data_IF_977154189835
#
_entry.id   IF_977154189835
#
_cell.length_a   1.000
_cell.length_b   1.000
_cell.length_c   1.000
_cell.angle_alpha   90.00
_cell.angle_beta   90.00
_cell.angle_gamma   90.00
#
_symmetry.space_group_name_H-M   'P 1'
#
loop_
_entity.id
_entity.type
_entity.pdbx_description
1 polymer ?
#
# COMPACT_ATOMS: atom_id res chain seq x y z
N UNK A 1 -27.89 -11.63 -6.52
CA UNK A 1 -27.80 -10.36 -7.15
C UNK A 1 -26.68 -9.56 -7.84
N UNK A 2 -26.93 -9.10 -8.90
CA UNK A 2 -25.29 -8.95 -9.70
C UNK A 2 -24.24 -8.02 -9.32
N UNK A 3 -23.37 -8.59 -9.25
CA UNK A 3 -22.19 -7.68 -8.94
C UNK A 3 -22.27 -6.17 -9.58
N UNK A 4 -21.70 -5.33 -8.98
CA UNK A 4 -21.56 -3.82 -9.44
C UNK A 4 -20.45 -4.09 -10.85
N UNK A 5 -20.48 -3.26 -11.38
CA UNK A 5 -19.34 -3.24 -12.49
C UNK A 5 -18.16 -2.45 -12.31
N UNK A 6 -17.22 -3.24 -12.19
CA UNK A 6 -15.67 -2.68 -12.21
C UNK A 6 -15.01 -2.35 -13.02
N UNK A 7 -14.91 -1.45 -12.92
CA UNK A 7 -13.69 -0.59 -13.71
C UNK A 7 -12.00 -1.00 -13.67
N UNK A 8 -11.28 -1.23 -14.60
CA UNK A 8 -10.05 -1.69 -14.60
C UNK A 8 -9.17 -1.29 -13.74
N UNK A 9 -8.69 -1.52 -13.16
CA UNK A 9 -7.58 -1.43 -11.81
C UNK A 9 -8.59 -0.52 -10.80
N UNK A 10 -9.52 -0.69 -10.34
CA UNK A 10 -10.30 -0.60 -9.28
C UNK A 10 -9.53 -1.25 -8.08
N UNK A 11 -9.91 -1.29 -6.79
CA UNK A 11 -9.47 -2.27 -5.82
C UNK A 11 -9.80 -3.60 -5.45
N UNK A 12 -10.96 -4.01 -5.92
CA UNK A 12 -11.70 -5.26 -5.85
C UNK A 12 -10.98 -5.85 -5.56
N UNK A 13 -9.90 -6.11 -6.70
CA UNK A 13 -8.91 -7.68 -5.86
C UNK A 13 -8.26 -7.04 -4.56
N UNK A 14 -7.75 -6.38 -4.20
CA UNK A 14 -7.07 -5.36 -3.39
C UNK A 14 -7.74 -6.12 -1.96
N UNK A 15 -9.13 -5.91 -2.51
CA UNK A 15 -10.53 -6.37 -0.87
C UNK A 15 -10.51 -8.20 -0.99
N UNK A 16 -10.15 -8.52 -1.98
CA UNK A 16 -9.90 -9.65 -1.88
C UNK A 16 -8.55 -10.40 -1.45
N UNK A 17 -7.55 -10.14 -1.61
CA UNK A 17 -6.41 -9.95 -0.87
C UNK A 17 -6.43 -9.47 0.29
N UNK A 18 -6.82 -8.55 1.37
CA UNK A 18 -6.99 -8.01 2.52
C UNK A 18 -7.66 -9.50 3.20
N UNK A 19 -9.29 -10.09 2.51
CA UNK A 19 -9.45 -10.64 2.84
C UNK A 19 -8.89 -12.29 3.35
N UNK A 20 -7.84 -12.33 2.61
CA UNK A 20 -6.90 -13.72 2.54
C UNK A 20 -6.04 -13.42 3.65
N UNK A 21 -5.35 -11.89 3.36
CA UNK A 21 -4.47 -11.64 4.60
C UNK A 21 -4.82 -11.89 6.10
N UNK A 22 -6.37 -11.83 6.21
CA UNK A 22 -6.86 -11.47 7.62
C UNK A 22 -6.97 -13.10 7.94
N UNK A 23 -6.97 -14.12 7.16
CA UNK A 23 -6.81 -15.97 7.82
C UNK A 23 -5.65 -16.06 7.28
N UNK A 24 -4.55 -15.56 7.16
CA UNK A 24 -3.07 -16.22 7.34
C UNK A 24 -2.93 -15.16 8.63
N UNK A 25 -3.09 -13.97 9.40
CA UNK A 25 -2.78 -13.25 9.98
C UNK A 25 -1.45 -12.01 9.38
N UNK A 26 -1.43 -11.10 10.32
CA UNK A 26 -0.28 -10.41 9.92
C UNK A 26 0.66 -10.96 9.66
N UNK A 27 2.05 -10.30 8.77
CA UNK A 27 3.59 -10.84 8.28
C UNK A 27 4.23 -9.19 8.57
N UNK A 28 5.36 -9.76 8.48
CA UNK A 28 6.52 -8.65 8.87
C UNK A 28 6.72 -8.18 9.68
N UNK A 29 7.96 -7.52 10.11
CA UNK A 29 8.44 -7.02 11.23
C UNK A 29 7.82 -5.48 11.43
N UNK A 30 7.84 -5.08 12.72
CA UNK A 30 6.89 -3.86 13.29
C UNK A 30 8.03 -2.69 12.64
N UNK A 31 7.45 -1.50 13.13
CA UNK A 31 8.63 -0.52 13.49
C UNK A 31 8.79 -0.32 15.33
N UNK A 32 10.05 0.05 15.38
CA UNK A 32 10.17 0.06 16.68
C UNK A 32 9.52 1.52 17.61
N UNK A 33 8.83 2.50 17.04
CA UNK A 33 8.18 3.75 16.97
C UNK A 33 6.63 3.54 17.05
N UNK A 34 5.95 3.79 17.82
CA UNK A 34 4.12 3.76 17.35
C UNK A 34 3.84 5.70 16.50
N UNK A 35 3.09 5.08 15.90
CA UNK A 35 2.26 6.13 15.14
C UNK A 35 1.11 6.11 16.06
N UNK A 36 1.18 7.81 16.73
CA UNK A 36 -0.43 7.99 17.42
C UNK A 36 -0.92 9.01 16.40
N UNK A 37 -2.44 8.71 16.29
CA UNK A 37 -3.27 9.01 15.27
C UNK A 37 -4.30 9.65 15.99
N UNK A 38 -5.18 10.30 15.47
CA UNK A 38 -6.11 10.53 16.00
C UNK A 38 -7.02 10.79 14.18
N UNK A 39 -8.38 9.22 14.72
CA UNK A 39 -9.12 9.36 13.18
C UNK A 39 -10.29 10.01 13.14
N UNK A 40 -10.17 10.34 11.92
CA UNK A 40 -11.96 11.09 11.77
C UNK A 40 -13.10 10.17 12.19
N UNK A 41 -13.90 10.85 12.76
CA UNK A 41 -15.21 9.88 13.61
C UNK A 41 -15.91 9.16 12.36
N UNK A 42 -16.04 9.29 11.42
CA UNK A 42 -16.86 8.40 10.58
C UNK A 42 -15.86 7.41 10.04
N UNK A 43 -14.49 7.70 10.01
CA UNK A 43 -13.25 6.55 10.01
C UNK A 43 -13.28 5.61 10.81
N UNK A 44 -13.37 5.98 12.11
CA UNK A 44 -13.14 5.50 13.48
C UNK A 44 -14.66 4.38 13.37
N UNK A 45 -15.90 4.69 13.08
CA UNK A 45 -17.18 4.53 13.06
C UNK A 45 -16.85 2.96 12.31
N UNK A 46 -16.54 3.31 10.89
CA UNK A 46 -16.53 2.13 9.41
C UNK A 46 -15.65 0.81 10.67
N UNK A 47 -14.71 1.34 11.23
CA UNK A 47 -13.40 0.78 11.71
C UNK A 47 -14.38 -0.06 12.51
N UNK A 48 -14.42 -0.02 13.89
CA UNK A 48 -15.63 -0.44 14.86
C UNK A 48 -16.44 -1.54 13.95
N UNK A 49 -17.00 -0.49 13.30
CA UNK A 49 -17.86 -2.02 12.36
C UNK A 49 -17.28 -3.00 11.64
N UNK A 50 -16.31 -3.06 10.97
CA UNK A 50 -15.54 -4.24 10.45
C UNK A 50 -14.91 -4.82 11.56
N UNK A 51 -14.48 -3.86 12.62
CA UNK A 51 -14.40 -5.12 14.21
C UNK A 51 -15.23 -5.71 14.47
N UNK A 52 -16.45 -5.41 15.03
CA UNK A 52 -17.62 -6.43 14.99
C UNK A 52 -17.98 -7.17 13.74
N UNK A 53 -17.71 -6.95 12.92
CA UNK A 53 -17.90 -7.99 11.68
C UNK A 53 -17.03 -9.25 11.54
N UNK A 54 -15.78 -8.41 12.30
CA UNK A 54 -14.64 -9.91 12.08
C UNK A 54 -13.92 -9.72 13.71
N UNK A 55 -14.81 -10.62 14.26
CA UNK A 55 -14.42 -10.34 15.69
C UNK A 55 -12.93 -10.75 16.56
N UNK A 56 -12.14 -11.85 15.17
CA UNK A 56 -10.80 -12.45 15.72
C UNK A 56 -9.94 -11.00 15.36
N UNK A 57 -10.65 -9.99 14.62
CA UNK A 57 -9.43 -8.93 14.21
C UNK A 57 -9.78 -7.86 15.32
N UNK A 58 -8.23 -7.10 15.92
CA UNK A 58 -8.36 -5.98 16.80
C UNK A 58 -8.77 -4.74 15.49
N UNK A 59 -8.95 -4.28 16.66
CA UNK A 59 -8.69 -2.30 15.19
C UNK A 59 -7.31 -2.25 15.09
N UNK A 60 -6.15 -2.27 15.65
CA UNK A 60 -5.07 -2.36 15.21
C UNK A 60 -4.48 -2.75 14.06
N UNK A 61 -4.99 -4.61 14.07
CA UNK A 61 -4.59 -4.87 12.97
C UNK A 61 -4.99 -5.02 11.67
N UNK A 62 -6.67 -4.28 11.69
CA UNK A 62 -7.55 -3.55 10.55
C UNK A 62 -6.74 -2.50 10.20
N UNK A 63 -6.21 -1.71 10.44
CA UNK A 63 -5.83 -0.27 10.22
C UNK A 63 -3.85 -0.77 9.81
N UNK A 64 -3.55 -1.58 9.99
CA UNK A 64 -2.31 -2.33 9.37
C UNK A 64 -2.38 -2.61 8.24
N UNK A 65 -3.59 -3.67 8.00
CA UNK A 65 -4.29 -4.29 6.66
C UNK A 65 -4.29 -3.04 6.01
N UNK A 66 -5.30 -2.21 6.38
CA UNK A 66 -6.13 -1.04 5.18
C UNK A 66 -5.21 -0.08 4.81
N UNK A 67 -3.81 -0.22 5.60
CA UNK A 67 -2.73 1.50 5.64
C UNK A 67 -2.07 0.10 4.35
N UNK A 68 -1.56 -0.57 4.45
CA UNK A 68 -1.00 -1.41 3.74
C UNK A 68 -1.24 -1.64 2.08
N UNK A 69 -2.50 -1.60 2.35
CA UNK A 69 -3.39 -1.57 0.83
C UNK A 69 -3.36 -0.28 0.15
N UNK A 70 -3.60 0.63 1.21
CA UNK A 70 -3.84 2.06 1.00
C UNK A 70 -2.37 2.71 0.27
N UNK A 71 -1.40 2.27 0.93
CA UNK A 71 -0.02 2.61 0.52
C UNK A 71 0.29 1.97 -0.74
N UNK A 72 -0.27 1.01 -1.09
CA UNK A 72 -0.34 0.07 -2.38
C UNK A 72 -0.61 0.98 -3.57
N UNK A 73 -2.02 1.13 -3.30
CA UNK A 73 -2.45 2.38 -4.44
C UNK A 73 -1.85 3.29 -4.44
N UNK A 74 -1.56 4.59 -3.91
CA UNK A 74 -1.00 5.59 -3.57
C UNK A 74 0.18 4.94 -4.81
N UNK A 75 1.24 4.01 -4.38
CA UNK A 75 2.60 4.02 -5.51
C UNK A 75 2.18 3.45 -6.62
N UNK A 76 0.90 2.85 -6.97
CA UNK A 76 0.43 2.10 -8.25
C UNK A 76 -0.51 3.82 -8.71
N UNK A 77 -0.69 4.54 -8.51
CA UNK A 77 -1.23 5.75 -8.67
C UNK A 77 -0.53 6.88 -9.22
N UNK A 78 0.12 6.77 -8.83
CA UNK A 78 1.40 7.66 -9.81
C UNK A 78 1.51 7.48 -10.71
N UNK A 79 1.66 8.90 -11.40
CA UNK A 79 1.44 8.88 -13.00
C UNK A 79 2.72 8.39 -13.69
N UNK A 80 3.07 7.85 -14.87
CA UNK A 80 4.32 7.95 -15.53
C UNK A 80 4.29 9.24 -16.42
N UNK A 81 5.43 9.60 -15.99
CA UNK A 81 5.73 10.62 -16.97
C UNK A 81 7.20 10.71 -17.59
N UNK A 82 7.02 10.50 -19.35
CA UNK A 82 8.38 10.04 -20.18
C UNK A 82 9.39 10.84 -20.22
N UNK A 83 10.45 11.07 -19.46
CA UNK A 83 11.46 12.20 -19.55
C UNK A 83 12.29 11.92 -21.31
N UNK A 84 13.28 12.89 -21.35
CA UNK A 84 14.00 12.49 -22.80
C UNK A 84 15.06 11.45 -23.18
N UNK A 85 15.56 10.62 -21.87
CA UNK A 85 16.67 9.87 -21.44
C UNK A 85 15.99 8.62 -21.79
N UNK A 86 16.60 8.06 -23.15
CA UNK A 86 16.15 6.61 -23.55
C UNK A 86 16.72 5.48 -22.56
N UNK A 87 16.40 4.83 -21.38
CA UNK A 87 16.49 4.06 -20.91
C UNK A 87 16.70 2.44 -21.24
N UNK A 88 15.84 2.00 -22.36
CA UNK A 88 16.06 0.37 -22.91
C UNK A 88 15.22 0.49 -24.08
N UNK A 89 14.76 -0.42 -25.41
CA UNK A 89 14.32 -0.85 -25.81
C UNK A 89 12.95 -2.17 -25.42
N UNK A 90 12.21 -1.79 -26.21
CA UNK A 90 11.33 -2.87 -25.78
C UNK A 90 10.97 -3.61 -26.87
N UNK A 91 10.34 -4.65 -27.26
CA UNK A 91 10.79 -5.95 -27.78
C UNK A 91 10.25 -5.79 -29.77
N UNK A 92 9.38 -4.92 -29.59
CA UNK A 92 9.03 -4.05 -31.29
C UNK A 92 10.49 -3.18 -31.60
N UNK A 93 11.54 -2.78 -30.72
CA UNK A 93 12.51 -2.27 -30.55
C UNK A 93 12.28 -0.63 -30.83
N UNK A 94 11.12 -0.28 -30.05
CA UNK A 94 10.64 1.43 -29.88
C UNK A 94 11.29 1.91 -28.21
N UNK A 95 11.60 3.01 -28.34
CA UNK A 95 12.28 3.74 -27.07
C UNK A 95 11.47 3.64 -25.76
N UNK A 96 12.21 3.31 -24.82
CA UNK A 96 11.70 3.31 -23.27
C UNK A 96 12.26 4.95 -23.16
N UNK A 97 11.54 5.48 -22.21
CA UNK A 97 12.04 6.38 -21.91
C UNK A 97 12.15 6.33 -20.55
N UNK A 98 12.91 7.49 -19.82
CA UNK A 98 12.87 7.14 -18.09
C UNK A 98 11.62 8.19 -17.95
N UNK A 99 11.19 6.97 -16.75
CA UNK A 99 10.07 8.06 -15.90
C UNK A 99 10.96 9.01 -15.23
N UNK A 100 10.27 10.02 -15.37
CA UNK A 100 10.49 11.90 -14.65
C UNK A 100 9.41 12.03 -14.19
N UNK A 101 8.65 11.36 -13.31
CA UNK A 101 7.37 11.02 -12.59
C UNK A 101 7.87 11.00 -11.26
N UNK A 102 6.20 11.22 -10.32
CA UNK A 102 6.95 10.59 -9.14
C UNK A 102 7.73 9.23 -8.32
N UNK A 103 7.35 8.41 -9.41
CA UNK A 103 7.35 6.99 -8.88
C UNK A 103 9.42 6.94 -8.35
N UNK A 104 10.01 6.94 -9.12
CA UNK A 104 11.68 6.45 -9.16
C UNK A 104 12.17 7.37 -8.05
N UNK A 105 11.37 8.28 -7.23
CA UNK A 105 11.55 9.24 -6.48
C UNK A 105 11.33 8.34 -5.10
N UNK A 106 9.85 8.39 -5.31
CA UNK A 106 8.87 7.54 -4.36
C UNK A 106 10.09 6.11 -3.76
N UNK A 107 10.17 5.49 -4.98
CA UNK A 107 10.69 4.30 -4.75
C UNK A 107 12.17 4.24 -3.58
N UNK A 108 13.19 5.74 -4.21
CA UNK A 108 14.33 5.82 -3.56
C UNK A 108 14.19 6.18 -2.10
N UNK A 109 13.04 7.11 -2.20
CA UNK A 109 13.13 7.24 -0.49
C UNK A 109 12.34 6.25 0.56
N UNK A 110 11.63 5.17 -0.42
CA UNK A 110 10.84 4.56 0.27
C UNK A 110 12.07 3.33 1.08
N UNK A 111 13.04 3.10 -0.13
CA UNK A 111 14.41 1.77 0.27
C UNK A 111 14.74 2.75 1.03
N UNK A 112 15.39 3.91 1.21
CA UNK A 112 16.30 4.55 2.17
C UNK A 112 15.67 4.82 3.68
N UNK A 113 14.13 5.14 3.63
CA UNK A 113 13.83 4.99 4.95
C UNK A 113 13.23 3.44 5.52
N UNK A 114 13.27 2.61 4.54
CA UNK A 114 13.47 1.19 4.99
C UNK A 114 14.12 0.25 5.47
N UNK A 115 15.43 0.90 5.33
CA UNK A 115 16.90 0.83 5.77
C UNK A 115 17.27 1.73 7.21
N UNK A 116 16.63 2.77 7.44
CA UNK A 116 16.75 3.12 7.96
C UNK A 116 15.75 2.97 9.62
N UNK A 117 14.28 2.68 9.22
CA UNK A 117 14.05 1.65 10.13
C UNK A 117 13.88 0.49 10.21
N UNK A 118 15.00 -0.27 9.54
CA UNK A 118 15.28 -1.59 10.33
C UNK A 118 16.39 -1.80 10.95
N UNK A 119 17.19 -0.13 10.60
CA UNK A 119 18.43 -0.54 11.40
C UNK A 119 17.53 0.47 13.28
N UNK A 120 16.60 1.09 13.08
CA UNK A 120 15.71 1.46 14.38
C UNK A 120 16.06 0.11 14.94
N UNK A 121 15.16 -0.83 14.43
CA UNK A 121 14.66 -2.68 15.01
C UNK A 121 15.87 -2.84 15.76
N UNK A 122 17.13 -2.75 15.29
CA UNK A 122 18.50 -3.63 15.77
C UNK A 122 19.34 -3.00 16.90
N UNK A 123 18.54 -1.31 17.03
CA UNK A 123 19.16 -0.65 18.09
C UNK A 123 18.33 -1.15 19.41
N UNK A 124 17.05 -1.44 19.22
CA UNK A 124 16.34 -1.62 20.17
C UNK A 124 15.99 -3.07 20.67
#
# INVERSE_FOLDING_TARGET
MPQPQRIPGESYVKWTELIESWRRGASGARTASEYAVHLPVDDAARLHALTEMFPGRTPEQIITDLLSIALQEVAAAMPYVPGSKVIATDDQGDPIYEDAGPTPRFMELTRRNRKKLKTELKKG
#
